data_IF_679780272734
#
_entry.id   IF_679780272734
#
_cell.length_a   1.000
_cell.length_b   1.000
_cell.length_c   1.000
_cell.angle_alpha   90.00
_cell.angle_beta   90.00
_cell.angle_gamma   90.00
#
_symmetry.space_group_name_H-M   'P 1'
#
loop_
_entity.id
_entity.type
_entity.pdbx_description
1 polymer ?
#
# COMPACT_ATOMS: atom_id res chain seq x y z
N UNK A 1 -0.25 8.57 6.15
CA UNK A 1 0.45 7.80 5.81
C UNK A 1 1.27 9.00 5.14
N UNK A 2 3.19 8.11 5.43
CA UNK A 2 3.92 9.00 4.85
C UNK A 2 3.96 9.44 3.42
N UNK A 3 3.26 8.38 2.45
CA UNK A 3 2.45 8.82 1.08
C UNK A 3 1.66 10.10 0.91
N UNK A 4 0.38 10.41 1.79
CA UNK A 4 -0.13 11.19 1.71
C UNK A 4 0.20 12.67 1.62
N UNK A 5 1.39 12.98 2.11
CA UNK A 5 2.06 13.82 2.44
C UNK A 5 3.03 14.36 1.26
N UNK A 6 3.06 13.24 0.23
CA UNK A 6 4.04 12.82 -0.66
C UNK A 6 3.12 12.99 -2.05
N UNK A 7 2.08 12.63 -2.31
CA UNK A 7 1.10 12.55 -3.37
C UNK A 7 0.99 13.88 -4.19
N UNK A 8 1.14 14.44 -3.93
CA UNK A 8 1.31 16.16 -4.26
C UNK A 8 2.47 16.26 -4.98
N UNK A 9 3.72 15.39 -5.23
CA UNK A 9 5.23 15.90 -5.77
C UNK A 9 4.87 15.06 -6.78
N UNK A 10 5.47 15.67 -8.34
CA UNK A 10 5.12 14.58 -9.21
C UNK A 10 6.50 13.53 -8.89
N UNK A 11 7.50 14.17 -8.84
CA UNK A 11 8.64 12.98 -8.35
C UNK A 11 8.53 11.64 -7.60
N UNK A 12 7.57 11.73 -6.81
CA UNK A 12 6.97 10.67 -6.00
C UNK A 12 5.97 9.77 -7.14
N UNK A 13 5.73 10.87 -8.16
CA UNK A 13 4.47 9.56 -9.00
C UNK A 13 5.53 9.16 -10.02
N UNK A 14 6.63 9.56 -10.58
CA UNK A 14 7.75 9.11 -11.28
C UNK A 14 8.47 7.14 -10.08
N UNK A 15 8.68 7.65 -9.06
CA UNK A 15 8.64 6.65 -8.42
C UNK A 15 8.12 5.56 -6.99
N UNK A 16 6.98 6.25 -7.85
CA UNK A 16 5.48 5.73 -6.96
C UNK A 16 4.51 4.85 -7.79
N UNK A 17 4.98 3.75 -9.35
CA UNK A 17 4.59 2.84 -9.36
C UNK A 17 4.32 1.76 -8.38
N UNK A 18 5.01 1.74 -7.49
CA UNK A 18 4.52 1.16 -6.22
C UNK A 18 2.90 1.85 -5.97
N UNK A 19 2.25 1.30 -6.49
CA UNK A 19 0.42 0.86 -5.93
C UNK A 19 0.81 0.62 -4.36
N UNK A 20 0.12 1.41 -3.46
CA UNK A 20 0.33 1.50 -2.01
C UNK A 20 -0.70 -0.17 -1.61
N UNK A 21 -1.06 -0.19 -3.02
CA UNK A 21 -1.32 -1.60 -2.97
C UNK A 21 -0.42 -2.50 -3.04
N UNK A 22 0.80 -2.97 -3.67
CA UNK A 22 1.91 -3.67 -3.69
C UNK A 22 2.11 -3.73 -2.11
N UNK A 23 2.35 -2.71 -1.53
CA UNK A 23 2.92 -2.67 -0.30
C UNK A 23 2.38 -3.02 0.77
N UNK A 24 0.92 -3.61 0.34
CA UNK A 24 -0.25 -3.84 1.58
C UNK A 24 -0.11 -5.89 1.18
N UNK A 25 0.65 -6.33 -0.08
CA UNK A 25 0.65 -7.56 -0.28
C UNK A 25 1.10 -8.37 0.67
N UNK A 26 0.75 -9.80 1.03
CA UNK A 26 1.43 -10.78 2.33
C UNK A 26 3.15 -11.07 1.43
N UNK A 27 3.90 -10.79 1.87
CA UNK A 27 5.24 -11.14 1.03
C UNK A 27 4.78 -12.63 1.45
N UNK A 28 4.36 -13.82 2.06
CA UNK A 28 4.75 -15.01 2.52
C UNK A 28 3.27 -15.52 1.92
N UNK A 29 2.05 -14.89 1.75
CA UNK A 29 0.85 -15.41 0.59
C UNK A 29 1.03 -14.71 -0.45
N UNK A 30 1.52 -13.96 -0.70
CA UNK A 30 1.73 -13.56 -2.44
C UNK A 30 2.90 -12.99 -2.71
N UNK A 31 3.74 -13.98 -2.51
CA UNK A 31 5.16 -13.94 -2.85
C UNK A 31 5.45 -13.56 -4.56
N UNK A 32 4.80 -14.31 -4.91
CA UNK A 32 4.76 -13.99 -6.40
C UNK A 32 4.08 -12.94 -7.07
N UNK A 33 3.10 -12.20 -6.64
CA UNK A 33 2.11 -10.95 -7.04
C UNK A 33 3.26 -9.84 -6.53
N UNK A 34 4.09 -10.00 -5.38
CA UNK A 34 4.51 -8.67 -4.71
C UNK A 34 5.99 -8.47 -6.34
N UNK A 35 6.61 -9.99 -5.84
CA UNK A 35 7.87 -9.74 -7.07
C UNK A 35 7.39 -9.77 -8.83
N UNK A 36 6.13 -9.85 -9.24
CA UNK A 36 5.61 -9.17 -10.28
C UNK A 36 5.71 -7.65 -10.72
N UNK A 37 4.84 -7.02 -9.26
CA UNK A 37 4.92 -5.94 -9.03
C UNK A 37 5.93 -5.18 -9.22
N UNK A 38 7.04 -5.61 -8.15
CA UNK A 38 8.26 -5.01 -8.36
C UNK A 38 9.12 -5.21 -9.64
N UNK A 39 8.27 -5.93 -10.12
CA UNK A 39 9.42 -6.69 -11.39
C UNK A 39 8.81 -5.45 -12.46
N UNK A 40 7.48 -5.57 -12.72
CA UNK A 40 6.54 -4.20 -13.60
C UNK A 40 7.10 -2.80 -13.37
N UNK A 41 7.00 -2.20 -12.37
CA UNK A 41 7.64 -1.02 -11.55
C UNK A 41 9.05 -0.77 -12.32
N UNK A 42 9.88 -1.63 -12.39
CA UNK A 42 11.02 -1.11 -12.57
C UNK A 42 11.58 -1.83 -14.32
N UNK A 43 11.03 -2.95 -14.44
CA UNK A 43 11.55 -3.41 -15.78
C UNK A 43 10.52 -2.56 -17.23
N UNK A 44 9.18 -1.42 -16.53
CA UNK A 44 8.33 -1.15 -17.72
C UNK A 44 8.75 0.46 -17.37
N UNK A 45 9.89 1.12 -16.60
CA UNK A 45 9.29 2.34 -16.28
C UNK A 45 9.83 2.78 -17.33
N UNK A 46 10.51 2.60 -18.99
CA UNK A 46 10.59 3.41 -19.75
C UNK A 46 9.42 2.88 -21.05
N UNK A 47 8.93 2.02 -21.07
CA UNK A 47 8.14 1.23 -21.95
C UNK A 47 6.89 0.70 -20.57
N UNK A 48 5.35 1.61 -21.21
CA UNK A 48 4.54 0.89 -20.84
C UNK A 48 4.17 -0.39 -20.63
N UNK A 49 4.59 -1.05 -21.39
CA UNK A 49 3.91 -2.23 -21.71
C UNK A 49 5.82 -3.65 -21.91
N UNK A 50 6.00 -4.83 -21.86
CA UNK A 50 6.66 -4.97 -22.33
C UNK A 50 5.79 -6.32 -22.52
N UNK A 51 6.91 -7.26 -23.65
CA UNK A 51 6.07 -8.77 -24.33
C UNK A 51 7.55 -9.85 -23.79
N UNK A 52 7.16 -10.64 -22.61
CA UNK A 52 7.79 -11.33 -21.83
C UNK A 52 7.27 -12.74 -22.19
N UNK A 53 8.22 -13.82 -22.52
CA UNK A 53 8.21 -15.14 -22.41
C UNK A 53 7.79 -15.59 -21.10
N UNK A 54 6.90 -16.38 -20.29
CA UNK A 54 6.79 -16.73 -19.49
C UNK A 54 7.80 -17.01 -18.17
N UNK A 55 8.12 -18.39 -18.66
CA UNK A 55 9.67 -18.91 -18.62
C UNK A 55 10.60 -17.53 -18.05
N UNK A 56 11.17 -16.68 -18.93
CA UNK A 56 12.11 -15.74 -18.76
C UNK A 56 11.36 -14.39 -17.77
N UNK A 57 10.23 -14.37 -17.68
CA UNK A 57 9.44 -13.61 -16.68
C UNK A 57 10.08 -13.85 -15.33
N UNK A 58 9.42 -15.21 -14.98
CA UNK A 58 9.43 -16.30 -14.53
C UNK A 58 11.23 -16.25 -13.47
N UNK A 59 12.00 -16.39 -14.31
CA UNK A 59 13.40 -16.59 -13.83
C UNK A 59 13.77 -14.80 -13.36
N UNK A 60 13.25 -14.19 -13.86
CA UNK A 60 13.59 -12.50 -13.72
C UNK A 60 13.05 -11.75 -12.28
N UNK A 61 11.80 -12.92 -11.96
CA UNK A 61 11.21 -12.66 -10.52
C UNK A 61 11.72 -13.63 -9.39
N UNK A 62 12.52 -14.33 -9.83
CA UNK A 62 13.68 -15.31 -9.28
C UNK A 62 12.80 -16.73 -8.70
N UNK A 63 12.22 -17.00 -9.96
CA UNK A 63 11.68 -18.56 -9.43
C UNK A 63 12.09 -19.62 -10.80
N UNK A 64 13.78 -19.32 -10.48
CA UNK A 64 14.00 -20.75 -11.19
C UNK A 64 14.27 -21.82 -10.60
N UNK A 65 14.89 -21.87 -8.97
CA UNK A 65 14.10 -23.26 -8.88
C UNK A 65 13.19 -23.85 -8.47
N UNK A 66 12.34 -23.08 -8.28
CA UNK A 66 10.51 -23.59 -8.52
C UNK A 66 10.17 -24.14 -10.11
N UNK A 67 11.23 -23.70 -10.69
CA UNK A 67 10.88 -24.16 -12.65
C UNK A 67 11.52 -25.12 -12.35
N UNK A 68 12.70 -25.55 -12.38
CA UNK A 68 13.45 -26.81 -12.70
C UNK A 68 12.45 -28.06 -11.75
N UNK A 69 12.22 -27.68 -10.32
CA UNK A 69 11.40 -28.84 -9.47
C UNK A 69 9.92 -29.02 -10.34
N UNK A 70 9.44 -27.93 -10.82
CA UNK A 70 8.52 -28.40 -11.66
C UNK A 70 8.54 -29.28 -12.66
N UNK A 71 9.17 -29.28 -13.45
CA UNK A 71 9.60 -30.01 -14.75
C UNK A 71 10.12 -31.70 -14.51
N UNK A 72 9.87 -32.10 -13.58
CA UNK A 72 10.26 -33.21 -12.34
C UNK A 72 9.03 -33.82 -11.96
N UNK A 73 8.08 -32.45 -11.22
CA UNK A 73 6.89 -32.83 -10.18
C UNK A 73 6.09 -32.01 -10.83
N UNK A 74 4.51 -33.08 -10.89
CA UNK A 74 3.67 -32.38 -11.54
C UNK A 74 2.86 -31.80 -10.76
N UNK A 75 2.96 -31.91 -9.03
CA UNK A 75 2.40 -31.04 -8.33
C UNK A 75 3.05 -29.26 -8.50
N UNK A 76 3.85 -29.72 -8.49
CA UNK A 76 4.71 -28.21 -8.10
C UNK A 76 4.46 -27.34 -9.85
N UNK A 77 4.54 -28.19 -10.77
CA UNK A 77 3.61 -27.69 -12.17
C UNK A 77 2.59 -26.72 -11.88
N UNK A 78 1.69 -27.85 -11.41
CA UNK A 78 0.47 -27.40 -11.26
C UNK A 78 0.41 -26.21 -10.63
N UNK A 79 1.08 -26.13 -8.88
CA UNK A 79 1.29 -25.00 -7.68
C UNK A 79 2.15 -23.85 -8.20
N UNK A 80 2.80 -24.06 -9.60
CA UNK A 80 3.64 -22.78 -10.32
C UNK A 80 2.41 -22.17 -10.92
N UNK A 81 1.60 -22.84 -11.92
CA UNK A 81 1.05 -21.76 -12.77
C UNK A 81 -0.46 -22.08 -11.96
N UNK A 82 -0.73 -22.09 -10.81
CA UNK A 82 -2.10 -21.63 -10.07
C UNK A 82 -1.42 -20.51 -9.19
N UNK A 83 -0.22 -20.75 -9.02
CA UNK A 83 0.31 -19.39 -8.20
C UNK A 83 0.50 -17.67 -9.09
N UNK A 84 0.81 -18.20 -10.56
CA UNK A 84 1.17 -17.23 -11.86
C UNK A 84 -0.23 -16.50 -11.75
N UNK A 85 -1.61 -17.56 -12.17
CA UNK A 85 -2.97 -17.00 -12.20
C UNK A 85 -3.61 -16.08 -11.28
N UNK A 86 -2.76 -16.68 -10.06
CA UNK A 86 -3.30 -16.07 -8.45
C UNK A 86 -2.90 -14.40 -8.80
N UNK A 87 -1.23 -14.71 -9.14
CA UNK A 87 -0.83 -13.72 -8.95
C UNK A 87 -1.16 -12.50 -9.90
N UNK A 88 -1.36 -12.56 -11.26
CA UNK A 88 -1.96 -11.79 -12.50
C UNK A 88 -3.26 -11.29 -12.03
N UNK A 89 -4.02 -12.31 -11.44
CA UNK A 89 -5.50 -11.76 -10.93
C UNK A 89 -5.36 -10.59 -9.87
N UNK A 90 -4.64 -11.25 -8.87
CA UNK A 90 -3.99 -9.84 -7.62
C UNK A 90 -3.89 -8.44 -8.21
N UNK A 91 -3.00 -8.94 -9.44
CA UNK A 91 -2.28 -7.29 -10.00
C UNK A 91 -3.35 -6.60 -10.80
N UNK A 92 -4.41 -7.39 -11.03
CA UNK A 92 -5.45 -6.96 -12.09
C UNK A 92 -6.68 -6.53 -10.93
N UNK A 93 -6.80 -6.80 -9.86
CA UNK A 93 -7.74 -6.33 -8.72
C UNK A 93 -7.17 -5.03 -7.85
N UNK A 94 -6.26 -4.08 -8.39
CA UNK A 94 -5.93 -3.39 -7.66
C UNK A 94 -6.50 -1.85 -8.25
N UNK A 95 -7.11 -0.99 -7.30
CA UNK A 95 -7.25 0.47 -7.52
C UNK A 95 -6.41 0.83 -9.06
N UNK A 96 -5.07 0.87 -9.43
CA UNK A 96 -4.73 1.10 -10.73
C UNK A 96 -4.24 -0.08 -11.12
N UNK A 97 -4.69 -1.23 -11.88
CA UNK A 97 -4.48 -2.80 -12.66
C UNK A 97 -3.26 -2.60 -13.19
N UNK A 98 -2.18 -3.68 -12.90
CA UNK A 98 -1.33 -4.17 -14.42
C UNK A 98 -2.09 -5.53 -15.00
N UNK A 99 -1.84 -5.47 -16.07
CA UNK A 99 -2.47 -6.24 -16.93
C UNK A 99 -1.20 -7.14 -17.45
N UNK A 100 -1.59 -8.78 -17.27
CA UNK A 100 -0.81 -9.84 -18.03
C UNK A 100 -1.99 -10.22 -18.99
N UNK A 101 -1.62 -10.06 -20.41
CA UNK A 101 -2.33 -10.27 -21.57
C UNK A 101 -1.03 -11.36 -22.03
N UNK A 102 -2.23 -12.85 -22.25
CA UNK A 102 -1.62 -13.85 -23.50
C UNK A 102 -1.23 -13.53 -24.69
N UNK A 103 -0.64 -13.50 -25.40
CA UNK A 103 -0.58 -13.72 -26.99
C UNK A 103 -1.67 -14.23 -27.78
N UNK A 104 -2.56 -13.62 -28.44
CA UNK A 104 -3.69 -14.48 -29.27
C UNK A 104 -3.55 -15.86 -29.75
N UNK A 105 -2.18 -16.13 -30.15
CA UNK A 105 -2.61 -17.79 -30.15
C UNK A 105 -1.93 -18.97 -29.14
N UNK A 106 -2.94 -18.36 -28.14
CA UNK A 106 -2.24 -19.44 -26.97
C UNK A 106 -3.25 -20.26 -26.88
N UNK A 107 -3.07 -21.69 -26.36
CA UNK A 107 -3.94 -22.68 -26.24
C UNK A 107 -4.88 -22.13 -25.27
N UNK A 108 -6.30 -22.84 -25.51
CA UNK A 108 -7.59 -22.43 -24.76
C UNK A 108 -7.45 -23.19 -23.36
N UNK A 109 -6.71 -24.22 -23.31
CA UNK A 109 -6.39 -24.71 -21.75
C UNK A 109 -5.95 -23.76 -21.08
N UNK A 110 -4.65 -23.10 -21.17
CA UNK A 110 -4.13 -22.12 -20.31
C UNK A 110 -5.04 -20.97 -19.56
N UNK A 111 -6.03 -20.33 -20.12
CA UNK A 111 -7.16 -19.64 -19.52
C UNK A 111 -7.90 -20.31 -18.31
N UNK A 112 -7.46 -19.93 -16.82
CA UNK A 112 -8.05 -20.06 -16.07
C UNK A 112 -9.29 -20.39 -15.29
N UNK A 113 -9.99 -19.66 -16.49
CA UNK A 113 -11.63 -19.58 -16.35
C UNK A 113 -12.46 -21.21 -17.31
N UNK A 114 -11.75 -21.29 -18.04
CA UNK A 114 -12.16 -22.33 -19.12
C UNK A 114 -11.59 -23.61 -18.12
N UNK A 115 -12.29 -25.06 -17.88
CA UNK A 115 -12.01 -26.06 -16.85
C UNK A 115 -11.53 -26.97 -18.66
N UNK A 116 -10.29 -26.61 -19.14
CA UNK A 116 -10.32 -28.01 -20.33
C UNK A 116 -9.22 -28.40 -19.64
N UNK A 117 -9.16 -30.30 -19.98
CA UNK A 117 -7.78 -30.76 -19.82
C UNK A 117 -6.80 -30.44 -20.21
N UNK A 118 -6.00 -30.01 -19.39
CA UNK A 118 -4.39 -29.50 -20.22
C UNK A 118 -3.93 -31.22 -20.53
N UNK A 119 -3.19 -30.80 -21.80
CA UNK A 119 -2.22 -32.02 -22.74
C UNK A 119 -1.29 -32.40 -22.00
N UNK A 120 -0.68 -33.71 -22.33
CA UNK A 120 0.58 -33.98 -21.72
C UNK A 120 1.76 -33.15 -22.44
N UNK A 121 2.53 -32.96 -21.30
CA UNK A 121 3.57 -32.07 -21.58
C UNK A 121 3.30 -30.30 -21.57
N UNK A 122 2.40 -30.28 -21.14
CA UNK A 122 1.67 -28.82 -21.03
C UNK A 122 2.46 -27.78 -20.30
N UNK A 123 3.41 -28.36 -18.39
CA UNK A 123 4.08 -27.23 -18.35
C UNK A 123 4.74 -27.02 -19.30
N UNK A 124 6.05 -27.41 -20.35
CA UNK A 124 6.98 -27.00 -20.92
C UNK A 124 6.44 -26.20 -22.30
N UNK A 125 5.42 -26.63 -22.66
CA UNK A 125 4.28 -25.65 -23.11
C UNK A 125 3.89 -24.31 -22.68
N UNK A 126 3.67 -24.39 -21.27
CA UNK A 126 3.09 -23.24 -20.67
C UNK A 126 4.14 -21.96 -20.69
N UNK A 127 5.68 -22.78 -20.29
CA UNK A 127 6.98 -21.77 -20.37
C UNK A 127 6.97 -21.54 -21.48
N UNK A 128 7.07 -22.24 -22.74
CA UNK A 128 7.51 -20.97 -23.61
C UNK A 128 6.55 -19.98 -24.32
N UNK A 129 5.12 -20.21 -23.67
CA UNK A 129 4.01 -18.86 -24.19
C UNK A 129 4.28 -17.57 -23.65
N UNK A 130 3.83 -16.82 -24.78
CA UNK A 130 4.04 -15.04 -24.51
C UNK A 130 3.02 -14.73 -23.93
N UNK A 131 3.38 -13.40 -23.39
CA UNK A 131 2.21 -12.91 -23.16
C UNK A 131 2.83 -11.16 -22.34
N UNK A 132 1.99 -10.09 -22.77
CA UNK A 132 2.04 -8.89 -22.85
C UNK A 132 2.18 -8.08 -20.93
N UNK A 133 2.84 -7.71 -19.99
CA UNK A 133 3.09 -7.24 -19.30
C UNK A 133 2.59 -5.51 -19.22
N UNK A 134 1.76 -5.21 -19.04
CA UNK A 134 1.01 -3.86 -19.47
C UNK A 134 1.17 -2.83 -17.43
N UNK A 135 1.80 -1.56 -17.78
CA UNK A 135 1.50 -0.98 -16.26
C UNK A 135 0.04 0.06 -16.39
N UNK A 136 -0.36 -0.02 -15.16
CA UNK A 136 -1.51 0.72 -14.87
C UNK A 136 -1.60 2.03 -16.08
N UNK A 137 -3.04 2.26 -16.35
CA UNK A 137 -2.64 3.72 -17.25
C UNK A 137 -2.96 4.78 -16.52
N UNK A 138 -1.91 5.05 -15.58
CA UNK A 138 -1.86 6.47 -14.99
C UNK A 138 -1.82 7.42 -15.84
N UNK A 139 -3.29 7.91 -16.15
CA UNK A 139 -3.59 9.12 -16.71
C UNK A 139 -2.69 10.23 -16.00
N UNK A 140 -1.61 10.57 -17.09
CA UNK A 140 -1.26 12.19 -16.48
C UNK A 140 -2.31 13.22 -16.47
N UNK A 141 -2.53 13.44 -15.82
CA UNK A 141 -3.19 14.99 -15.79
C UNK A 141 -2.16 16.32 -15.67
N UNK A 142 -1.26 16.30 -17.32
CA UNK A 142 -0.91 16.95 -17.51
C UNK A 142 -1.65 18.79 -16.98
N UNK A 143 -1.29 19.46 -16.07
CA UNK A 143 -1.67 20.91 -16.21
C UNK A 143 -0.70 21.42 -17.30
N UNK A 144 -1.59 21.75 -18.03
CA UNK A 144 -0.71 22.46 -19.50
C UNK A 144 0.30 23.19 -18.78
N UNK A 145 1.77 23.36 -19.38
CA UNK A 145 3.26 24.36 -18.49
C UNK A 145 2.68 25.61 -19.00
N UNK A 146 3.11 26.38 -18.11
CA UNK A 146 3.31 28.37 -18.02
C UNK A 146 4.20 28.09 -19.83
N UNK A 147 3.71 28.46 -20.49
CA UNK A 147 4.35 29.37 -21.48
C UNK A 147 5.34 30.30 -21.01
N UNK A 148 6.74 30.56 -21.09
CA UNK A 148 7.65 31.76 -20.83
C UNK A 148 7.16 32.64 -21.60
N UNK A 149 6.94 33.45 -21.29
CA UNK A 149 7.35 35.12 -21.89
C UNK A 149 6.93 35.89 -20.70
N UNK A 150 8.01 37.32 -20.53
CA UNK A 150 8.06 38.41 -20.39
C UNK A 150 7.34 39.40 -18.82
N UNK A 151 7.77 39.64 -17.99
CA UNK A 151 7.83 41.25 -16.77
C UNK A 151 7.90 42.25 -17.59
N UNK A 152 7.91 43.62 -16.84
CA UNK A 152 7.00 43.39 -15.72
C UNK A 152 6.26 44.70 -15.64
N UNK A 153 5.01 45.17 -14.58
CA UNK A 153 4.98 46.69 -13.82
C UNK A 153 4.55 46.24 -12.11
N UNK A 154 5.16 47.42 -11.22
CA UNK A 154 5.37 47.19 -10.10
C UNK A 154 3.62 47.42 -9.26
N UNK A 155 4.00 47.05 -7.89
CA UNK A 155 3.00 47.44 -6.88
C UNK A 155 2.61 48.44 -6.41
N UNK A 156 1.67 49.10 -5.39
CA UNK A 156 1.59 48.11 -4.39
C UNK A 156 0.45 47.38 -3.29
N UNK A 157 0.40 47.22 -2.42
CA UNK A 157 -0.06 46.59 -1.02
C UNK A 157 -1.86 46.74 -1.02
N UNK A 158 -3.25 46.13 -0.52
CA UNK A 158 -3.39 45.67 0.47
C UNK A 158 -4.52 44.67 0.62
N UNK A 159 -4.68 43.79 1.98
CA UNK A 159 -6.28 43.53 2.77
C UNK A 159 -6.68 42.28 2.65
N UNK A 160 -6.61 41.49 3.24
CA UNK A 160 -7.50 40.32 3.63
C UNK A 160 -9.11 40.21 3.35
N UNK A 161 -9.49 38.87 2.93
CA UNK A 161 -10.51 37.96 3.47
C UNK A 161 -11.23 37.10 2.62
N UNK A 162 -11.65 35.33 3.17
CA UNK A 162 -11.57 34.57 2.57
C UNK A 162 -12.54 33.98 1.79
N UNK A 163 -12.49 32.64 1.27
CA UNK A 163 -14.05 32.11 0.96
C UNK A 163 -13.76 30.74 1.29
N UNK A 164 -15.23 29.43 1.37
CA UNK A 164 -15.82 29.64 2.65
C UNK A 164 -15.86 28.20 2.77
N UNK A 165 -16.86 27.90 4.42
CA UNK A 165 -17.00 27.04 4.79
C UNK A 165 -17.44 25.54 4.15
N UNK A 166 -16.36 24.15 4.14
CA UNK A 166 -17.06 23.24 3.70
C UNK A 166 -17.48 22.88 5.69
N UNK A 167 -18.70 21.90 5.84
CA UNK A 167 -19.19 21.68 7.23
C UNK A 167 -18.87 19.73 7.10
N UNK A 168 -18.58 19.58 8.01
CA UNK A 168 -19.17 18.78 9.17
C UNK A 168 -18.02 17.92 10.31
N UNK A 169 -18.88 18.78 11.33
CA UNK A 169 -18.40 18.59 12.64
C UNK A 169 -19.32 17.35 13.00
N UNK A 170 -18.89 16.44 13.92
CA UNK A 170 -19.12 15.91 14.97
C UNK A 170 -18.75 16.00 15.92
N UNK A 171 -19.36 17.04 17.15
CA UNK A 171 -18.71 17.23 18.76
C UNK A 171 -19.77 15.89 19.15
N UNK A 172 -19.25 15.08 20.26
CA UNK A 172 -20.12 14.98 21.65
C UNK A 172 -19.12 15.15 22.68
N UNK A 173 -19.78 16.02 23.11
CA UNK A 173 -19.12 15.90 24.63
C UNK A 173 -20.01 14.56 25.55
N UNK A 174 -19.10 14.20 26.30
CA UNK A 174 -20.11 13.46 27.55
C UNK A 174 -19.21 13.86 28.71
N UNK A 175 -19.65 14.40 29.67
CA UNK A 175 -19.03 14.98 30.80
C UNK A 175 -19.56 13.48 31.75
N UNK A 176 -18.33 12.68 32.18
CA UNK A 176 -18.77 11.07 32.66
C UNK A 176 -17.42 11.38 34.05
N UNK A 177 -17.59 11.40 35.01
CA UNK A 177 -16.41 11.05 36.13
C UNK A 177 -15.98 9.89 35.87
N UNK A 178 -14.71 9.29 36.05
CA UNK A 178 -14.13 7.82 35.62
C UNK A 178 -14.38 6.60 36.41
N UNK A 179 -15.79 6.18 35.78
CA UNK A 179 -15.56 4.87 36.41
C UNK A 179 -14.35 3.55 36.59
N UNK A 180 -14.16 2.91 37.09
CA UNK A 180 -13.04 2.29 37.37
C UNK A 180 -13.03 0.77 36.39
N UNK A 181 -14.08 0.50 35.70
CA UNK A 181 -14.35 -0.24 34.71
C UNK A 181 -13.67 -0.29 33.26
N UNK A 182 -13.49 0.64 33.31
CA UNK A 182 -12.86 1.42 31.21
C UNK A 182 -11.49 1.23 31.29
N UNK A 183 -10.96 0.57 30.26
CA UNK A 183 -10.03 -0.11 29.72
C UNK A 183 -8.89 1.18 30.12
N UNK A 184 -7.51 0.86 30.58
CA UNK A 184 -6.62 1.95 30.46
C UNK A 184 -5.74 3.00 29.57
N UNK A 185 -6.37 2.74 28.16
CA UNK A 185 -6.04 3.46 27.08
C UNK A 185 -7.44 4.64 27.28
N UNK A 186 -8.31 3.75 27.53
CA UNK A 186 -9.41 5.26 27.24
C UNK A 186 -9.44 5.64 28.69
N UNK A 187 -8.94 5.39 29.84
CA UNK A 187 -8.63 6.45 31.11
C UNK A 187 -8.03 7.54 30.69
N UNK A 188 -7.15 7.08 30.25
CA UNK A 188 -5.50 7.68 29.67
C UNK A 188 -5.97 9.24 28.54
N UNK A 189 -6.64 8.74 27.60
CA UNK A 189 -7.21 9.35 26.84
C UNK A 189 -8.40 10.41 26.80
N UNK A 190 -9.02 9.85 28.02
CA UNK A 190 -10.37 10.86 28.49
C UNK A 190 -9.26 11.93 29.41
N UNK A 191 -8.69 11.62 30.03
CA UNK A 191 -7.74 12.16 31.02
C UNK A 191 -7.12 13.83 30.64
N UNK A 192 -5.89 13.16 28.90
CA UNK A 192 -5.59 14.16 28.76
C UNK A 192 -6.61 15.17 27.89
N UNK A 193 -7.38 14.41 27.30
CA UNK A 193 -8.67 15.26 27.02
C UNK A 193 -9.39 16.55 28.04
N UNK A 194 -9.67 15.85 29.47
CA UNK A 194 -9.87 17.02 30.60
C UNK A 194 -9.35 17.71 30.42
N UNK A 195 -7.67 17.84 30.97
CA UNK A 195 -6.48 18.47 30.67
C UNK A 195 -6.51 19.25 29.80
N UNK A 196 -7.10 19.57 28.53
CA UNK A 196 -7.16 19.99 27.12
C UNK A 196 -5.85 20.05 26.55
N UNK A 197 -5.10 18.60 27.18
CA UNK A 197 -3.91 18.70 26.28
C UNK A 197 -4.04 17.56 24.55
N UNK A 198 -3.22 18.33 24.04
CA UNK A 198 -3.25 17.46 22.10
C UNK A 198 -2.30 15.86 22.53
N UNK A 199 -2.97 15.41 21.80
CA UNK A 199 -1.98 13.98 21.84
C UNK A 199 -0.11 14.31 21.15
N UNK A 200 0.12 15.33 20.64
CA UNK A 200 1.05 15.59 20.09
C UNK A 200 2.19 16.11 21.59
N UNK A 201 1.34 16.80 22.23
CA UNK A 201 2.26 17.68 23.45
C UNK A 201 2.42 16.68 24.02
N UNK A 202 1.47 15.68 24.44
CA UNK A 202 1.60 14.78 25.90
C UNK A 202 2.45 13.85 25.24
N UNK A 203 2.83 13.35 24.22
CA UNK A 203 3.65 12.72 23.59
C UNK A 203 5.18 12.83 23.08
N UNK A 204 5.16 14.34 23.55
CA UNK A 204 6.36 15.12 23.17
C UNK A 204 7.03 15.11 24.66
N UNK A 205 6.43 15.36 25.83
CA UNK A 205 6.43 15.44 27.34
C UNK A 205 7.33 13.78 27.45
N UNK A 206 6.51 12.88 27.26
CA UNK A 206 6.82 11.64 27.38
C UNK A 206 7.88 11.32 26.73
N UNK A 207 8.14 11.83 25.77
CA UNK A 207 9.43 11.21 25.06
C UNK A 207 9.01 10.06 24.11
N UNK A 208 7.91 10.02 24.00
CA UNK A 208 7.41 8.90 23.26
C UNK A 208 6.70 9.18 21.64
N UNK A 209 6.73 8.89 20.58
CA UNK A 209 6.23 8.72 19.51
C UNK A 209 4.64 9.39 19.33
N UNK A 210 3.78 10.43 18.72
CA UNK A 210 2.21 10.55 18.96
C UNK A 210 1.40 9.17 18.72
N UNK A 211 2.29 8.18 17.41
CA UNK A 211 1.45 7.15 17.34
C UNK A 211 1.22 5.98 18.08
N UNK A 212 2.66 6.34 18.91
CA UNK A 212 2.85 4.60 20.14
C UNK A 212 1.97 5.59 21.21
N UNK A 213 2.10 6.88 21.62
CA UNK A 213 0.75 7.15 22.56
C UNK A 213 -1.13 6.68 22.12
N UNK A 214 -1.14 7.28 20.99
CA UNK A 214 -2.30 7.17 19.95
C UNK A 214 -2.24 5.70 20.13
N UNK A 215 -1.60 4.52 20.12
CA UNK A 215 -2.04 3.02 19.99
C UNK A 215 -2.12 2.74 21.90
N UNK A 216 -1.69 3.24 22.74
CA UNK A 216 -1.98 2.99 23.71
C UNK A 216 -3.37 3.59 24.19
N UNK A 217 -3.85 4.62 23.78
CA UNK A 217 -4.90 5.43 24.42
C UNK A 217 -5.98 4.70 23.78
N UNK A 218 -6.28 3.74 22.78
CA UNK A 218 -7.17 2.49 22.22
C UNK A 218 -7.25 1.84 22.23
N UNK A 219 -5.97 1.24 23.16
CA UNK A 219 -5.24 -0.54 23.72
C UNK A 219 -5.29 -1.28 22.60
N UNK A 220 -4.50 -0.61 21.43
CA UNK A 220 -4.24 -1.30 20.22
C UNK A 220 -2.99 -1.04 19.73
N UNK A 221 -1.76 -1.40 20.89
CA UNK A 221 -0.29 -1.54 21.13
C UNK A 221 -0.32 -2.86 20.75
N UNK A 222 0.86 -3.32 20.04
CA UNK A 222 1.03 -4.83 20.13
C UNK A 222 1.57 -5.33 21.26
N UNK A 223 2.70 -4.33 21.97
CA UNK A 223 3.70 -5.12 23.00
C UNK A 223 2.97 -4.50 24.04
N UNK A 224 3.69 -5.51 25.24
CA UNK A 224 3.38 -5.47 26.39
C UNK A 224 4.10 -3.95 27.15
N UNK A 225 3.66 -2.95 27.43
CA UNK A 225 3.91 -1.58 28.21
C UNK A 225 4.88 -1.73 29.13
N UNK A 226 5.99 -1.29 29.11
CA UNK A 226 7.28 -1.40 30.44
C UNK A 226 6.53 -0.69 31.54
N UNK A 227 6.59 -1.06 32.49
CA UNK A 227 5.63 -0.62 33.87
C UNK A 227 6.09 0.52 34.20
N UNK A 228 7.54 1.27 33.97
CA UNK A 228 7.86 2.68 34.00
C UNK A 228 7.22 3.77 32.74
N UNK A 229 7.00 3.04 32.02
CA UNK A 229 6.47 4.35 30.50
C UNK A 229 4.76 4.30 31.45
N UNK A 230 3.83 3.14 31.84
CA UNK A 230 2.58 2.77 32.69
C UNK A 230 2.84 4.52 33.56
N UNK A 231 3.62 4.13 34.80
CA UNK A 231 3.78 5.29 35.98
C UNK A 231 3.94 6.35 35.04
N UNK A 232 4.73 6.76 34.13
CA UNK A 232 5.02 8.25 33.84
C UNK A 232 3.71 8.38 33.39
N UNK A 233 3.31 7.61 32.39
CA UNK A 233 1.88 8.10 31.88
C UNK A 233 0.76 8.52 32.86
N UNK A 234 0.73 7.44 34.08
CA UNK A 234 -0.20 7.79 34.60
C UNK A 234 -0.33 9.42 36.09
N UNK A 235 1.58 9.44 35.88
CA UNK A 235 1.72 10.11 36.68
C UNK A 235 1.62 11.94 36.12
N UNK A 236 1.68 11.65 35.05
CA UNK A 236 1.68 12.98 33.92
C UNK A 236 0.15 13.22 33.90
N UNK A 237 -0.81 12.33 33.30
CA UNK A 237 -2.49 12.72 33.49
C UNK A 237 -3.17 12.71 35.00
N UNK A 238 -2.27 12.54 36.34
CA UNK A 238 -2.56 12.19 37.43
C UNK A 238 -3.65 11.54 37.72
N UNK A 239 -3.65 10.38 37.20
CA UNK A 239 -3.83 8.75 37.34
C UNK A 239 -3.40 8.06 38.47
N UNK A 240 -4.24 7.52 39.50
CA UNK A 240 -3.26 6.72 40.25
C UNK A 240 -3.60 5.45 39.99
N UNK A 241 -2.78 4.25 39.89
CA UNK A 241 -2.91 3.32 39.76
C UNK A 241 -4.09 2.27 40.07
#
# INVERSE_FOLDING_TARGET
MWFEKFAGNDYLREFGYLTSEALKLDPYREKMALRLAYFALFALQQHKNGRYQIVTLLKRIGYEQEIEEAKTNRVTALHLKRSFDRATNTLGNFQYPYKFDYDPDVPEWVDPDKKIKKPQGWFEIWLQLHGTLSQPEVLPKRKPEPSKTETPTQTPVEAKQPPPPNKKSKSVKSNIKPSSSQPFGQRVREARLSKGESLRSMAKELNISPSRLSQIENDRYPHKLQPSLIAEILAYVGLKD
#
